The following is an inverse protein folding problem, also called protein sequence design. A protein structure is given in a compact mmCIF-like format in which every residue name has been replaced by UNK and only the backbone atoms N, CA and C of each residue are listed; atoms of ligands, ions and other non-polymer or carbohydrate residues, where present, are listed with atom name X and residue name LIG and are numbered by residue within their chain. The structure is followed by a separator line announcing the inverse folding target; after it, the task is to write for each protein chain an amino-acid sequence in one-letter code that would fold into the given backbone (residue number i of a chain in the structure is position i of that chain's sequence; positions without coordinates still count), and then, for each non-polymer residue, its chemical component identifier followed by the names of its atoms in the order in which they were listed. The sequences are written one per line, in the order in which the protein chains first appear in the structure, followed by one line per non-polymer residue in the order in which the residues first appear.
data_IF_166507524381
#
_entry.id   IF_166507524381
#
_cell.length_a   1.000
_cell.length_b   1.000
_cell.length_c   1.000
_cell.angle_alpha   90.00
_cell.angle_beta   90.00
_cell.angle_gamma   90.00
#
_symmetry.space_group_name_H-M   'P 1'
#
loop_
_entity.id
_entity.type
_entity.pdbx_description
1 polymer ?
#
# COMPACT_ATOMS: atom_id res chain seq x y z
N UNK A 1 -1.28 9.07 9.54
CA UNK A 1 -0.89 8.65 8.53
C UNK A 1 0.58 7.70 8.58
N UNK A 2 1.02 7.37 7.83
CA UNK A 2 2.28 6.85 7.84
C UNK A 2 2.93 7.26 6.02
N UNK A 3 4.05 8.74 6.77
CA UNK A 3 4.45 8.87 5.27
C UNK A 3 5.49 7.74 4.85
N UNK A 4 5.52 7.91 3.52
CA UNK A 4 6.96 7.41 2.89
C UNK A 4 7.59 7.86 1.84
N UNK A 5 8.42 8.07 0.65
CA UNK A 5 9.43 8.63 0.39
C UNK A 5 9.07 8.04 -0.88
N UNK A 6 9.33 8.44 -2.13
CA UNK A 6 9.23 8.10 -3.69
C UNK A 6 9.59 6.49 -3.74
N UNK A 7 10.54 6.28 -3.33
CA UNK A 7 11.21 5.16 -3.27
C UNK A 7 10.45 3.92 -2.75
N UNK A 8 9.76 4.23 -1.48
CA UNK A 8 9.22 3.55 -0.46
C UNK A 8 7.81 3.16 -1.13
N UNK A 9 7.29 4.39 -1.95
CA UNK A 9 6.26 4.03 -2.98
C UNK A 9 6.15 3.05 -4.10
N UNK A 10 7.44 3.38 -4.68
CA UNK A 10 7.72 1.68 -5.63
C UNK A 10 7.96 0.61 -4.89
N UNK A 11 8.03 0.31 -3.57
CA UNK A 11 8.32 -1.08 -3.33
C UNK A 11 6.77 -1.39 -2.61
N UNK A 12 5.59 -0.46 -2.35
CA UNK A 12 4.26 -0.05 -1.84
C UNK A 12 3.86 -1.05 -3.06
N UNK A 13 4.01 -0.26 -4.36
CA UNK A 13 3.53 -0.47 -5.93
C UNK A 13 3.17 -1.93 -5.92
N UNK A 14 4.89 -2.28 -5.73
CA UNK A 14 5.09 -3.68 -6.45
C UNK A 14 4.46 -4.64 -5.04
N UNK A 15 4.34 -4.46 -3.93
CA UNK A 15 3.55 -5.10 -2.64
C UNK A 15 2.16 -4.71 -3.35
N UNK A 16 1.36 -3.81 -3.44
CA UNK A 16 0.20 -4.56 -3.90
C UNK A 16 -0.11 -5.10 -4.72
N UNK A 17 0.62 -4.95 -6.14
CA UNK A 17 0.31 -5.81 -7.59
C UNK A 17 0.56 -7.47 -7.31
N UNK A 18 1.64 -7.52 -6.51
CA UNK A 18 1.81 -8.95 -5.96
C UNK A 18 1.43 -9.63 -4.80
N UNK A 19 0.83 -9.19 -3.70
CA UNK A 19 0.69 -9.53 -2.65
C UNK A 19 -0.77 -9.04 -2.28
N UNK A 20 -1.29 -8.18 -2.43
CA UNK A 20 -2.96 -7.43 -2.12
C UNK A 20 -3.80 -8.37 -2.67
N UNK A 21 -4.58 -9.33 -2.08
CA UNK A 21 -5.79 -9.80 -2.28
C UNK A 21 -6.77 -9.31 -2.53
N UNK A 22 -7.10 -7.58 -2.56
CA UNK A 22 -8.22 -6.73 -2.95
C UNK A 22 -7.51 -6.02 -4.08
N UNK A 23 -6.22 -5.97 -5.00
CA UNK A 23 -6.10 -5.67 -5.95
C UNK A 23 -6.32 -6.49 -6.91
N UNK A 24 -7.07 -6.36 -8.16
CA UNK A 24 -6.88 -7.07 -9.20
C UNK A 24 -5.60 -6.92 -10.13
N UNK A 25 -5.54 -7.30 -10.98
CA UNK A 25 -4.77 -7.85 -12.49
C UNK A 25 -4.89 -6.09 -13.31
N UNK A 26 -5.65 -5.44 -13.24
CA UNK A 26 -5.76 -4.22 -13.86
C UNK A 26 -5.77 -2.53 -13.17
N UNK A 27 -5.22 -3.00 -11.48
CA UNK A 27 -4.59 -2.30 -10.35
C UNK A 27 -6.06 -1.50 -9.70
N UNK A 28 -7.04 -2.01 -9.68
CA UNK A 28 -8.46 -1.74 -9.51
C UNK A 28 -8.76 -2.33 -7.86
N UNK A 29 -9.19 -1.55 -6.61
CA UNK A 29 -9.33 -2.71 -5.67
C UNK A 29 -10.42 -2.91 -5.59
N UNK A 30 -11.16 -4.04 -5.20
CA UNK A 30 -12.29 -4.83 -5.27
C UNK A 30 -13.25 -4.09 -4.43
N UNK A 31 -12.53 -3.45 -2.93
CA UNK A 31 -13.37 -3.69 -2.13
C UNK A 31 -13.92 -2.08 -2.11
N UNK A 32 -13.17 -0.92 -3.22
CA UNK A 32 -13.74 0.37 -3.50
C UNK A 32 -15.01 0.19 -4.53
N UNK A 33 -14.80 -1.32 -5.37
CA UNK A 33 -16.18 -1.42 -6.44
C UNK A 33 -17.61 -1.20 -5.80
N UNK A 34 -18.23 0.28 -6.65
CA UNK A 34 -19.53 0.25 -6.18
C UNK A 34 -20.66 0.03 -7.13
N UNK A 35 -19.93 -0.48 -8.15
CA UNK A 35 -20.48 -1.25 -9.47
C UNK A 35 -19.33 -0.25 -10.85
N UNK A 36 -18.81 0.23 -10.52
CA UNK A 36 -17.55 0.73 -11.21
C UNK A 36 -16.28 0.46 -10.81
N UNK A 37 -15.02 -0.03 -11.71
CA UNK A 37 -13.95 -0.15 -11.21
C UNK A 37 -12.88 0.98 -10.50
N UNK A 38 -12.67 0.78 -9.62
CA UNK A 38 -11.90 2.18 -8.87
C UNK A 38 -10.47 1.48 -8.54
N UNK A 39 -9.59 2.74 -8.55
CA UNK A 39 -8.04 2.45 -8.62
C UNK A 39 -7.71 2.00 -6.91
N UNK A 40 -6.77 1.38 -7.04
CA UNK A 40 -6.58 1.17 -5.85
C UNK A 40 -5.82 2.36 -5.14
N UNK A 41 -5.92 2.96 -3.76
CA UNK A 41 -5.80 4.49 -3.35
C UNK A 41 -4.36 4.28 -2.94
N UNK A 42 -3.61 2.67 -3.11
CA UNK A 42 -2.35 2.61 -2.59
C UNK A 42 -1.18 2.69 -3.95
N UNK A 43 -2.04 2.41 -5.05
CA UNK A 43 -0.80 2.70 -6.08
C UNK A 43 -0.97 4.11 -6.96
N UNK A 44 -1.68 4.71 -6.45
CA UNK A 44 -1.90 6.55 -6.29
C UNK A 44 -1.65 6.82 -5.66
N UNK A 45 -1.21 6.49 -4.23
CA UNK A 45 -0.30 7.64 -3.02
C UNK A 45 0.97 7.48 -2.74
N UNK A 46 1.58 8.52 -3.52
CA UNK A 46 2.93 8.61 -3.38
C UNK A 46 3.59 8.81 -2.16
N UNK A 47 2.88 9.96 -1.43
CA UNK A 47 3.44 10.20 -0.23
C UNK A 47 3.21 9.62 1.17
N UNK A 48 2.14 8.65 1.21
CA UNK A 48 1.45 8.08 2.30
C UNK A 48 0.70 6.53 1.86
N UNK A 49 0.99 5.75 3.08
CA UNK A 49 0.02 4.73 3.54
C UNK A 49 -1.70 5.13 4.01
N UNK A 50 -2.33 4.91 3.04
CA UNK A 50 -3.83 5.04 3.63
C UNK A 50 -4.78 3.82 3.63
N UNK A 51 -4.44 2.86 3.09
CA UNK A 51 -5.41 1.27 3.20
C UNK A 51 -4.63 0.63 4.75
N UNK A 52 -5.98 0.79 5.14
CA UNK A 52 -5.58 0.31 6.58
C UNK A 52 -5.64 -1.85 6.20
N UNK A 53 -6.05 -1.94 5.12
CA UNK A 53 -6.05 -3.75 4.74
C UNK A 53 -4.13 -3.73 4.78
N UNK A 54 -3.68 -2.87 3.48
CA UNK A 54 -2.42 -2.82 2.95
C UNK A 54 -1.73 -2.61 4.47
N UNK A 55 -1.72 -1.86 4.83
CA UNK A 55 -0.71 -1.75 6.59
C UNK A 55 -0.86 -2.74 6.86
N UNK A 56 -2.09 -3.85 7.46
CA UNK A 56 -1.96 -5.02 8.02
C UNK A 56 -1.86 -6.41 7.95
N UNK A 57 -2.04 -6.18 5.98
CA UNK A 57 -1.66 -7.68 5.77
C UNK A 57 -0.75 -7.65 4.90
N UNK A 58 -0.63 -6.78 4.00
CA UNK A 58 0.09 -6.45 2.79
C UNK A 58 1.56 -6.01 3.59
N UNK A 59 1.95 -5.26 3.88
CA UNK A 59 3.33 -4.16 4.56
C UNK A 59 3.73 -5.08 4.96
N UNK A 60 3.31 -5.87 5.87
CA UNK A 60 3.77 -6.94 7.04
C UNK A 60 4.72 -8.18 6.35
N UNK A 61 4.19 -8.31 5.42
CA UNK A 61 4.96 -9.34 4.68
C UNK A 61 6.50 -8.81 3.95
N UNK A 62 6.65 -7.56 3.86
CA UNK A 62 7.98 -6.55 3.22
C UNK A 62 9.06 -6.32 5.16
N UNK A 63 8.93 -7.18 5.94
CA UNK A 63 9.91 -6.80 7.18
C UNK A 63 10.90 -5.25 6.87
N UNK A 64 11.48 -5.36 6.12
CA UNK A 64 12.31 -4.29 5.86
C UNK A 64 12.01 -3.53 5.56
N UNK A 65 11.15 -2.77 4.29
CA UNK A 65 10.33 -1.98 4.31
C UNK A 65 9.07 -1.59 5.26
N UNK A 66 8.59 -2.25 6.04
CA UNK A 66 7.89 -1.92 7.21
C UNK A 66 8.86 -1.01 8.47
N UNK A 67 9.59 -1.69 8.60
CA UNK A 67 11.35 -1.10 9.48
C UNK A 67 11.52 -0.21 8.96
N UNK A 68 11.49 0.40 7.47
CA UNK A 68 12.26 1.32 7.29
C UNK A 68 11.06 2.27 6.94
N UNK A 69 9.64 2.32 6.87
CA UNK A 69 8.61 3.31 7.16
C UNK A 69 8.57 3.48 8.46
N UNK A 70 8.22 2.68 9.52
CA UNK A 70 8.62 2.78 11.15
C UNK A 70 10.01 3.67 11.71
N UNK A 71 10.59 3.74 11.09
CA UNK A 71 11.69 4.55 11.34
C UNK A 71 11.49 5.50 10.60
N UNK A 72 11.19 6.05 9.43
CA UNK A 72 11.05 7.33 8.75
C UNK A 72 10.00 8.07 9.78
N UNK A 73 8.59 7.30 10.08
CA UNK A 73 7.85 8.00 10.49
C UNK A 73 7.75 7.78 12.37
N UNK A 74 9.09 7.53 13.34
CA UNK A 74 9.05 7.46 14.05
C UNK A 74 8.13 7.03 15.36
N UNK A 75 7.63 5.84 14.56
CA UNK A 75 6.91 4.98 15.53
C UNK A 75 7.47 4.33 16.25
N UNK A 76 6.40 4.06 17.28
CA UNK A 76 7.31 3.22 17.95
C UNK A 76 6.85 1.60 18.08
#
# INVERSE_FOLDING_TARGET
MMKITTKQAEKVHRLVNSLCANCDKDGNCILLDDGEAHRCVQLISIYGIYCNYFKKAVLLADKELYEQIKKHNKLK
#
